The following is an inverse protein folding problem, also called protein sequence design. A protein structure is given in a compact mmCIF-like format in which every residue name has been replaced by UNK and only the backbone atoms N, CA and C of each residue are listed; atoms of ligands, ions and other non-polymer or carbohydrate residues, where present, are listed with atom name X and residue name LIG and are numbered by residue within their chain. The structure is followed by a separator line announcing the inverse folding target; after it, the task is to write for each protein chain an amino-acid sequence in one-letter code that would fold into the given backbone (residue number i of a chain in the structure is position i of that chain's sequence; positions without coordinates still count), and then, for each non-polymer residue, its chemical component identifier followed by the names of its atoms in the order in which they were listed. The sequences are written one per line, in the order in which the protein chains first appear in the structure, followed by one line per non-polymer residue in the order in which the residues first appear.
data_IF_828879833961
#
_entry.id   IF_828879833961
#
_cell.length_a   1.000
_cell.length_b   1.000
_cell.length_c   1.000
_cell.angle_alpha   90.00
_cell.angle_beta   90.00
_cell.angle_gamma   90.00
#
_symmetry.space_group_name_H-M   'P 1'
#
loop_
_entity.id
_entity.type
_entity.pdbx_description
1 polymer ?
#
# COMPACT_ATOMS: atom_id res chain seq x y z
N UNK A 1 11.89 -4.10 -5.10
CA UNK A 1 10.63 -3.59 -4.76
C UNK A 1 11.58 -1.84 -4.75
N UNK A 2 10.60 -0.32 -4.80
CA UNK A 2 11.56 0.27 -5.13
C UNK A 2 12.50 0.78 -3.83
N UNK A 3 12.48 -0.13 -2.89
CA UNK A 3 13.15 0.73 -1.58
C UNK A 3 14.51 0.33 -1.97
N UNK A 4 15.19 -0.78 -2.80
CA UNK A 4 16.49 -1.73 -2.98
C UNK A 4 17.37 -0.86 -3.96
N UNK A 5 16.42 0.19 -4.70
CA UNK A 5 17.74 1.40 -4.69
C UNK A 5 18.37 2.27 -4.13
N UNK A 6 17.96 2.52 -2.82
CA UNK A 6 18.59 2.66 -2.14
C UNK A 6 19.98 2.18 -1.16
N UNK A 7 19.99 1.10 -1.75
CA UNK A 7 21.09 -0.06 -1.45
C UNK A 7 22.59 0.12 -2.47
N UNK A 8 23.61 0.20 -2.35
CA UNK A 8 25.02 0.79 -2.64
C UNK A 8 24.87 -0.05 -4.36
N UNK A 9 24.27 -1.48 -4.12
CA UNK A 9 24.13 -2.10 -5.92
C UNK A 9 22.88 -2.13 -6.22
N UNK A 10 21.91 -1.34 -5.93
CA UNK A 10 20.60 -1.12 -6.02
C UNK A 10 20.05 -2.83 -6.38
N UNK A 11 20.65 -3.65 -5.43
CA UNK A 11 20.15 -4.80 -5.46
C UNK A 11 20.60 -5.66 -4.11
N UNK A 12 19.65 -6.74 -4.00
CA UNK A 12 19.85 -7.90 -2.84
C UNK A 12 20.45 -8.86 -3.30
N UNK A 13 21.58 -9.33 -1.78
CA UNK A 13 21.61 -10.76 -2.49
C UNK A 13 21.19 -11.82 -2.32
N UNK A 14 21.60 -13.25 -3.43
CA UNK A 14 20.99 -14.10 -3.45
C UNK A 14 20.53 -14.64 -2.51
N UNK A 15 21.29 -15.01 -0.83
CA UNK A 15 20.57 -15.80 0.09
C UNK A 15 19.50 -14.58 0.75
N UNK A 16 19.35 -13.39 0.86
CA UNK A 16 18.41 -12.73 1.14
C UNK A 16 16.94 -12.68 0.19
N UNK A 17 17.39 -12.55 -1.04
CA UNK A 17 15.93 -12.64 -2.10
C UNK A 17 15.65 -14.79 -1.90
N UNK A 18 15.95 -15.42 -1.63
CA UNK A 18 15.95 -16.75 -1.47
C UNK A 18 15.18 -17.04 -0.04
N UNK A 19 14.92 -15.93 0.27
CA UNK A 19 13.95 -16.34 1.70
C UNK A 19 12.65 -15.75 2.06
N UNK A 20 11.99 -15.21 0.15
CA UNK A 20 10.65 -15.19 0.03
C UNK A 20 9.91 -16.11 -0.11
N UNK A 21 9.02 -16.46 0.91
CA UNK A 21 7.60 -17.02 0.66
C UNK A 21 6.50 -16.83 0.32
N UNK A 22 5.54 -17.73 -0.42
CA UNK A 22 4.82 -17.34 -1.05
C UNK A 22 3.65 -17.00 -0.34
N UNK A 23 2.81 -15.65 0.14
CA UNK A 23 1.87 -15.19 0.99
C UNK A 23 2.49 -14.64 1.95
N UNK A 24 4.29 -14.73 2.37
CA UNK A 24 4.63 -14.15 3.22
C UNK A 24 5.76 -12.73 2.99
N UNK A 25 4.83 -11.79 2.14
CA UNK A 25 5.63 -10.53 1.60
C UNK A 25 6.22 -9.59 2.75
N UNK A 26 5.03 -9.52 3.71
CA UNK A 26 5.41 -8.46 4.61
C UNK A 26 6.92 -9.38 5.29
N UNK A 27 6.84 -10.39 6.17
CA UNK A 27 8.15 -10.96 6.46
C UNK A 27 9.35 -10.61 5.87
N UNK A 28 9.35 -10.98 4.47
CA UNK A 28 10.30 -11.29 3.26
C UNK A 28 10.76 -9.54 3.15
N UNK A 29 9.77 -8.29 3.61
CA UNK A 29 10.31 -7.20 3.08
C UNK A 29 10.75 -6.44 4.60
N UNK A 30 10.27 -7.26 5.73
CA UNK A 30 11.19 -6.81 7.22
C UNK A 30 12.53 -7.18 7.22
N UNK A 31 13.28 -8.45 6.42
CA UNK A 31 14.06 -9.02 6.40
C UNK A 31 14.77 -7.86 5.49
N UNK A 32 14.41 -7.75 4.35
CA UNK A 32 15.09 -6.21 3.08
C UNK A 32 15.13 -5.70 3.84
N UNK A 33 13.78 -4.73 4.84
CA UNK A 33 14.24 -3.60 5.52
C UNK A 33 15.44 -3.68 6.37
N UNK A 34 15.31 -4.87 7.30
CA UNK A 34 16.86 -4.82 8.28
C UNK A 34 18.17 -4.80 7.69
N UNK A 35 17.99 -5.61 6.16
CA UNK A 35 19.18 -5.65 5.91
C UNK A 35 19.51 -4.37 5.30
N UNK A 36 18.53 -3.20 4.67
CA UNK A 36 18.97 -1.86 4.17
C UNK A 36 19.61 -0.86 5.39
N UNK A 37 19.07 -1.39 7.15
CA UNK A 37 19.97 -0.72 8.32
C UNK A 37 21.09 -1.21 8.29
N UNK A 38 21.34 -2.79 8.26
CA UNK A 38 22.46 -3.19 8.51
C UNK A 38 23.51 -2.56 7.36
N UNK A 39 23.65 -2.35 5.92
CA UNK A 39 24.41 -1.36 5.67
C UNK A 39 24.61 -0.06 5.72
N UNK A 40 24.21 0.58 6.87
CA UNK A 40 23.47 2.03 7.11
C UNK A 40 23.30 3.02 6.60
N UNK A 41 22.32 2.54 5.97
CA UNK A 41 21.26 3.15 5.19
C UNK A 41 19.42 3.80 6.20
N UNK A 42 19.58 5.11 6.41
CA UNK A 42 18.98 5.93 7.36
C UNK A 42 17.51 6.40 6.63
N UNK A 43 16.75 6.69 7.75
CA UNK A 43 15.21 7.29 7.50
C UNK A 43 15.25 8.27 6.08
N UNK A 44 16.05 9.75 6.36
CA UNK A 44 16.21 10.31 5.58
C UNK A 44 16.85 9.73 3.94
N UNK A 45 17.95 9.01 3.93
CA UNK A 45 18.16 8.25 2.49
C UNK A 45 17.22 7.23 2.16
N UNK A 46 16.63 6.47 2.90
CA UNK A 46 15.11 5.62 2.33
C UNK A 46 14.15 6.88 1.61
N UNK A 47 13.76 7.80 2.32
CA UNK A 47 12.92 8.86 2.06
C UNK A 47 12.79 9.56 0.86
N UNK A 48 14.51 9.86 1.05
CA UNK A 48 14.73 10.67 -0.35
C UNK A 48 14.42 9.54 -1.86
N UNK A 49 14.70 8.17 -1.62
CA UNK A 49 14.78 7.34 -2.67
C UNK A 49 13.04 7.09 -2.85
N UNK A 50 12.48 7.04 -1.58
CA UNK A 50 10.75 6.76 -2.11
C UNK A 50 10.02 8.19 -2.60
N UNK A 51 10.45 9.36 -2.32
CA UNK A 51 9.60 10.47 -2.78
C UNK A 51 10.39 10.31 -4.72
N UNK A 52 11.30 10.15 -4.69
CA UNK A 52 11.29 9.42 -6.36
C UNK A 52 10.74 9.11 -7.50
N UNK A 53 9.83 7.87 -6.65
CA UNK A 53 8.98 6.88 -7.50
C UNK A 53 8.32 7.50 -8.52
N UNK A 54 7.92 6.75 -9.47
CA UNK A 54 7.31 7.44 -10.30
C UNK A 54 5.41 6.89 -10.13
N UNK A 55 4.94 8.02 -10.83
CA UNK A 55 3.43 7.61 -10.20
C UNK A 55 3.29 6.95 -11.69
N UNK A 56 2.02 5.97 -12.33
CA UNK A 56 1.75 5.36 -12.99
C UNK A 56 0.85 6.39 -13.98
N UNK A 57 1.26 6.30 -15.24
CA UNK A 57 1.06 8.00 -16.58
C UNK A 57 -1.02 7.80 -15.90
N UNK A 58 -1.12 9.35 -15.87
CA UNK A 58 -2.81 9.39 -15.88
C UNK A 58 -3.18 9.84 -14.22
N UNK A 59 -2.05 8.50 -13.28
CA UNK A 59 -2.25 8.91 -11.74
C UNK A 59 -2.46 10.02 -10.99
N UNK A 60 -1.38 10.97 -11.50
CA UNK A 60 -1.58 12.40 -11.03
C UNK A 60 -2.65 12.97 -11.22
N UNK A 61 -3.12 12.48 -12.43
CA UNK A 61 -4.51 13.84 -13.15
C UNK A 61 -5.47 13.36 -12.41
N UNK A 62 -5.71 11.74 -12.38
CA UNK A 62 -6.77 11.31 -11.16
C UNK A 62 -6.81 11.70 -10.09
N UNK A 63 -5.65 11.22 -9.08
CA UNK A 63 -5.20 12.12 -7.63
C UNK A 63 -6.00 13.75 -7.98
N UNK A 64 -5.64 14.11 -8.27
CA UNK A 64 -6.14 15.78 -8.93
C UNK A 64 -7.77 16.21 -8.70
N UNK A 65 -7.88 14.97 -10.11
CA UNK A 65 -10.05 15.53 -10.03
C UNK A 65 -10.14 14.81 -8.55
N UNK A 66 -9.70 14.10 -8.63
CA UNK A 66 -10.67 13.62 -6.76
C UNK A 66 -10.54 14.33 -5.94
N UNK A 67 -9.05 14.51 -5.45
CA UNK A 67 -9.17 15.88 -4.53
C UNK A 67 -10.08 17.34 -4.45
N UNK A 68 -10.30 17.55 -5.61
CA UNK A 68 -11.14 18.35 -6.65
C UNK A 68 -12.57 18.51 -6.34
N UNK A 69 -13.10 17.14 -6.21
CA UNK A 69 -14.14 16.55 -5.96
C UNK A 69 -14.47 15.95 -4.96
N UNK A 70 -14.56 16.66 -3.66
CA UNK A 70 -14.68 15.54 -2.75
C UNK A 70 -15.95 15.43 -2.00
N UNK A 71 -16.39 16.49 -2.26
CA UNK A 71 -17.84 16.64 -2.41
C UNK A 71 -18.94 15.33 -2.57
N UNK A 72 -18.08 14.66 -3.60
CA UNK A 72 -18.85 13.45 -4.25
C UNK A 72 -18.32 12.64 -4.36
N UNK A 73 -16.74 12.60 -3.88
CA UNK A 73 -15.81 11.23 -3.98
C UNK A 73 -14.80 11.24 -2.99
N UNK A 74 -15.39 9.73 -2.19
CA UNK A 74 -14.24 9.12 -1.42
C UNK A 74 -13.16 8.37 -2.00
N UNK A 75 -11.83 8.44 -1.46
CA UNK A 75 -10.99 7.62 -2.23
C UNK A 75 -10.22 7.13 -1.17
N UNK A 76 -9.99 5.81 -1.45
CA UNK A 76 -9.28 4.98 0.30
C UNK A 76 -7.65 4.53 -0.81
N UNK A 77 -6.92 4.12 -0.05
CA UNK A 77 -5.69 3.45 -0.38
C UNK A 77 -5.70 1.37 0.25
N UNK A 78 -5.68 0.52 -0.68
CA UNK A 78 -5.79 -0.33 0.27
C UNK A 78 -3.88 -1.23 -0.37
N UNK A 79 -3.24 -1.36 0.35
CA UNK A 79 -1.84 -1.91 -0.11
C UNK A 79 -0.96 -2.62 1.08
N UNK A 80 -0.11 -3.47 0.19
CA UNK A 80 0.61 -4.08 0.49
C UNK A 80 2.00 -3.37 0.87
N UNK A 81 1.67 -2.05 0.30
CA UNK A 81 3.10 -1.38 1.31
C UNK A 81 3.57 -1.29 2.94
N UNK A 82 3.67 0.05 3.10
CA UNK A 82 3.41 0.47 4.44
C UNK A 82 3.04 1.69 4.85
N UNK A 83 2.93 2.09 6.10
CA UNK A 83 2.44 3.36 6.09
C UNK A 83 3.04 4.33 5.83
N UNK A 84 4.60 4.36 6.36
CA UNK A 84 5.51 5.54 5.98
C UNK A 84 5.78 5.69 4.50
N UNK A 85 6.35 4.87 3.70
CA UNK A 85 6.68 4.73 2.20
C UNK A 85 5.52 5.04 1.62
N UNK A 86 4.09 5.13 2.36
CA UNK A 86 2.95 6.18 1.04
C UNK A 86 2.74 6.91 1.51
N UNK A 87 2.94 7.35 2.85
CA UNK A 87 2.79 8.88 3.70
C UNK A 87 3.68 9.85 2.51
N UNK A 88 5.13 9.58 2.53
CA UNK A 88 6.20 10.25 1.77
C UNK A 88 5.86 10.59 0.34
N UNK A 89 5.50 9.32 -0.26
CA UNK A 89 5.02 9.18 -2.04
C UNK A 89 3.82 10.05 -2.37
N UNK A 90 2.87 10.05 -0.90
CA UNK A 90 1.76 11.06 -1.78
C UNK A 90 2.35 12.09 -1.23
N UNK A 91 2.57 12.54 -0.34
CA UNK A 91 3.60 13.80 0.08
C UNK A 91 4.30 14.63 -1.06
N UNK A 92 5.28 13.91 -1.59
CA UNK A 92 5.95 14.42 -2.72
C UNK A 92 5.55 14.64 -4.10
N UNK A 93 4.20 13.99 -4.16
CA UNK A 93 3.03 14.91 -5.39
C UNK A 93 2.53 15.63 -4.75
N UNK A 94 2.56 15.56 -3.32
CA UNK A 94 0.95 16.49 -3.49
C UNK A 94 0.07 16.35 -3.47
N UNK A 95 -0.92 15.23 -3.30
CA UNK A 95 -1.85 14.17 -3.53
C UNK A 95 -2.10 13.60 -1.91
N UNK A 96 -1.72 14.00 -1.32
CA UNK A 96 -2.74 13.56 0.62
C UNK A 96 -4.35 14.11 0.11
N UNK A 97 -4.07 15.37 -0.36
CA UNK A 97 -5.66 15.78 0.10
C UNK A 97 -6.70 14.89 -0.90
N UNK A 98 -6.25 14.10 -1.84
CA UNK A 98 -6.89 13.03 -2.36
C UNK A 98 -7.48 12.07 -1.71
N UNK A 99 -6.51 11.44 -0.92
CA UNK A 99 -7.12 10.29 0.07
C UNK A 99 -7.47 10.35 1.66
N UNK A 100 -8.71 9.71 1.78
CA UNK A 100 -9.47 9.71 2.68
C UNK A 100 -9.02 8.96 4.09
N UNK A 101 -8.34 7.72 3.63
CA UNK A 101 -8.02 6.59 4.33
C UNK A 101 -6.71 6.09 3.41
N UNK A 102 -5.96 5.55 4.23
CA UNK A 102 -4.73 4.39 3.73
C UNK A 102 -4.72 3.44 4.99
N UNK A 103 -5.42 2.25 4.26
CA UNK A 103 -4.92 1.15 4.82
C UNK A 103 -4.25 0.42 4.47
N UNK A 104 -3.10 0.24 4.89
CA UNK A 104 -1.89 -1.19 4.96
C UNK A 104 -0.90 -1.26 5.95
N UNK A 105 0.24 -2.06 5.89
CA UNK A 105 1.19 -2.22 6.65
C UNK A 105 1.69 -0.85 7.77
N UNK A 106 1.38 -1.21 9.22
CA UNK A 106 2.16 -0.14 9.81
C UNK A 106 3.46 -0.41 9.91
N UNK A 107 4.28 1.07 9.74
CA UNK A 107 5.55 0.61 10.10
C UNK A 107 6.03 1.88 10.71
N UNK A 108 7.34 1.63 11.41
CA UNK A 108 8.10 2.89 12.34
C UNK A 108 9.51 2.33 12.30
N UNK A 109 10.42 3.48 12.81
CA UNK A 109 11.74 3.10 12.94
C UNK A 109 12.05 3.18 13.91
N UNK A 110 12.63 2.13 14.56
CA UNK A 110 12.84 1.65 15.73
C UNK A 110 14.26 2.52 16.53
N UNK A 111 14.36 2.08 17.43
CA UNK A 111 15.57 3.25 18.40
C UNK A 111 17.35 2.92 17.58
N UNK A 112 16.84 2.11 16.97
CA UNK A 112 18.00 1.74 16.14
C UNK A 112 18.18 2.23 14.63
N UNK A 113 17.15 2.76 14.00
CA UNK A 113 16.96 3.88 13.07
C UNK A 113 16.45 2.67 11.91
N UNK A 114 15.83 1.36 12.20
CA UNK A 114 15.55 0.35 11.46
C UNK A 114 14.18 0.39 11.32
N UNK A 115 13.63 0.46 9.77
CA UNK A 115 12.34 0.22 9.41
C UNK A 115 12.03 -0.60 9.86
N UNK A 116 10.81 -1.06 10.57
CA UNK A 116 9.99 -2.06 11.18
C UNK A 116 8.92 -1.82 10.44
N UNK A 117 8.18 -2.86 10.22
CA UNK A 117 6.66 -3.62 9.23
C UNK A 117 5.91 -4.53 10.11
N UNK A 118 4.82 -4.34 10.36
CA UNK A 118 4.10 -5.00 10.86
C UNK A 118 2.84 -5.38 10.00
N UNK A 119 2.51 -6.87 9.98
CA UNK A 119 0.99 -7.31 9.32
C UNK A 119 -0.45 -6.26 9.51
N UNK A 120 -1.33 -5.65 8.98
CA UNK A 120 -2.16 -4.95 9.26
C UNK A 120 -2.92 -5.72 9.85
N UNK A 121 -3.18 -6.76 9.36
CA UNK A 121 -4.55 -7.42 10.35
C UNK A 121 -4.52 -8.57 10.35
N UNK A 122 -5.03 -9.74 11.37
CA UNK A 122 -5.57 -11.39 10.78
C UNK A 122 -6.33 -11.33 10.81
N UNK A 123 -6.38 -12.56 9.37
CA UNK A 123 -7.62 -12.73 8.48
C UNK A 123 -7.99 -14.49 8.06
N UNK A 124 -9.17 -15.11 7.90
CA UNK A 124 -9.28 -16.49 7.85
C UNK A 124 -9.59 -17.04 6.25
N UNK A 125 -8.91 -15.43 5.11
CA UNK A 125 -8.97 -15.42 3.80
C UNK A 125 -7.82 -16.72 3.39
N UNK A 126 -8.41 -17.53 2.96
CA UNK A 126 -7.37 -18.49 2.00
C UNK A 126 -6.71 -18.61 0.90
N UNK A 127 -6.88 -17.14 0.56
CA UNK A 127 -6.34 -16.46 -1.15
C UNK A 127 -5.84 -15.38 -0.93
N UNK A 128 -5.75 -14.54 0.41
CA UNK A 128 -4.64 -13.58 0.71
C UNK A 128 -3.54 -13.66 1.06
N UNK A 129 -2.39 -13.10 1.23
CA UNK A 129 -1.29 -13.18 1.71
C UNK A 129 -1.89 -12.83 3.22
N UNK A 130 -1.05 -13.13 3.93
CA UNK A 130 -1.12 -13.44 5.64
C UNK A 130 -1.38 -11.96 6.45
N UNK A 131 -0.80 -10.92 5.71
CA UNK A 131 -0.99 -9.51 6.24
C UNK A 131 -1.76 -8.46 6.19
N UNK A 132 -2.63 -9.13 4.95
CA UNK A 132 -3.78 -8.34 4.10
C UNK A 132 -4.59 -9.15 3.41
N UNK A 133 -6.29 -8.69 3.85
CA UNK A 133 -7.35 -9.25 3.34
C UNK A 133 -7.72 -8.06 2.21
N UNK A 134 -7.18 -7.37 1.09
CA UNK A 134 -8.24 -5.87 0.66
C UNK A 134 -9.56 -6.24 0.55
N UNK A 135 -10.08 -7.45 0.02
CA UNK A 135 -11.34 -7.66 0.26
C UNK A 135 -12.32 -7.26 1.72
N UNK A 136 -11.47 -8.02 2.98
CA UNK A 136 -12.16 -7.69 3.76
C UNK A 136 -12.32 -6.30 4.31
N UNK A 137 -10.98 -5.42 4.03
CA UNK A 137 -10.73 -4.24 4.11
C UNK A 137 -11.45 -3.24 3.53
N UNK A 138 -12.14 -3.63 1.75
CA UNK A 138 -13.18 -3.16 1.66
C UNK A 138 -14.77 -2.87 1.79
N UNK A 139 -15.27 -4.12 2.67
CA UNK A 139 -16.18 -4.85 3.34
C UNK A 139 -16.27 -4.12 3.85
N UNK A 140 -15.34 -3.58 5.19
CA UNK A 140 -15.39 -3.26 6.56
C UNK A 140 -15.53 -1.49 5.89
N UNK A 141 -14.68 -1.10 5.38
CA UNK A 141 -14.89 0.46 4.74
C UNK A 141 -16.43 0.69 4.60
N UNK A 142 -17.31 -0.09 3.39
CA UNK A 142 -18.34 0.24 3.29
C UNK A 142 -19.64 -0.05 4.13
N UNK A 143 -18.92 -0.85 4.98
CA UNK A 143 -20.11 -1.06 6.21
C UNK A 143 -20.08 0.14 7.27
N UNK A 144 -19.15 0.64 7.21
CA UNK A 144 -18.90 1.57 8.22
C UNK A 144 -19.12 2.42 7.98
N UNK A 145 -18.77 2.86 6.31
CA UNK A 145 -19.71 4.44 5.80
C UNK A 145 -21.42 4.00 5.98
N UNK A 146 -22.19 2.79 5.69
CA UNK A 146 -22.86 2.92 5.54
C UNK A 146 -23.53 3.08 6.54
N UNK A 147 -23.16 2.26 7.98
CA UNK A 147 -23.30 3.11 9.40
C UNK A 147 -23.36 4.26 10.04
N UNK A 148 -22.57 5.01 8.97
CA UNK A 148 -22.24 6.48 9.42
C UNK A 148 -23.27 7.56 8.18
N UNK A 149 -24.36 6.55 7.75
CA UNK A 149 -24.95 7.09 6.83
C UNK A 149 -24.74 7.65 4.87
N UNK A 150 -23.79 6.73 4.91
CA UNK A 150 -22.87 7.26 3.55
C UNK A 150 -23.24 6.04 2.73
N UNK A 151 -24.00 5.93 1.29
CA UNK A 151 -24.66 4.77 0.57
C UNK A 151 -23.53 5.36 -0.45
N UNK A 152 -22.84 4.59 -0.97
CA UNK A 152 -21.97 4.68 -2.36
C UNK A 152 -22.89 4.34 -3.48
N UNK A 153 -23.19 4.70 -4.69
CA UNK A 153 -23.95 4.03 -5.73
C UNK A 153 -22.84 3.30 -6.84
N UNK A 154 -21.47 3.87 -6.76
CA UNK A 154 -20.56 3.35 -7.39
C UNK A 154 -19.27 2.99 -6.52
N UNK A 155 -18.76 1.58 -6.70
CA UNK A 155 -17.33 1.60 -6.12
C UNK A 155 -16.26 1.55 -7.74
N UNK A 156 -14.81 1.81 -7.59
CA UNK A 156 -13.90 1.56 -8.85
C UNK A 156 -13.19 1.32 -8.10
N UNK A 157 -12.92 -0.19 -8.10
CA UNK A 157 -11.51 -0.83 -8.12
C UNK A 157 -10.46 -0.78 -8.41
N UNK A 158 -9.49 0.08 -8.48
CA UNK A 158 -8.16 -0.30 -9.22
C UNK A 158 -6.94 -0.75 -8.58
N UNK A 159 -6.39 -2.15 -9.33
CA UNK A 159 -5.18 -2.83 -8.70
C UNK A 159 -4.66 -3.33 -10.02
N UNK A 160 -3.34 -3.91 -9.79
CA UNK A 160 -2.16 -4.50 -10.71
C UNK A 160 -1.62 -5.96 -10.00
N UNK A 161 -2.10 -6.50 -8.86
CA UNK A 161 -0.89 -7.37 -8.29
C UNK A 161 -2.58 -8.61 -8.26
N UNK A 162 -2.33 -9.78 -8.29
CA UNK A 162 -3.09 -11.04 -7.58
C UNK A 162 -3.34 -10.97 -6.64
N UNK A 163 -2.99 -10.19 -5.40
CA UNK A 163 -3.84 -9.50 -4.06
C UNK A 163 -5.16 -9.08 -4.42
N UNK A 164 -5.17 -8.24 -5.55
CA UNK A 164 -6.37 -7.35 -5.83
C UNK A 164 -7.34 -8.20 -6.31
N UNK A 165 -7.34 -9.42 -6.67
CA UNK A 165 -8.53 -10.15 -7.30
C UNK A 165 -9.59 -10.61 -6.20
N UNK A 166 -8.98 -10.68 -4.91
CA UNK A 166 -9.83 -10.93 -3.85
C UNK A 166 -11.13 -10.12 -3.74
N UNK A 167 -10.59 -8.70 -3.66
CA UNK A 167 -12.00 -7.45 -3.43
C UNK A 167 -12.75 -7.21 -4.47
N UNK A 168 -11.84 -7.62 -5.65
CA UNK A 168 -13.28 -7.26 -6.83
C UNK A 168 -14.36 -8.39 -6.49
N UNK A 169 -14.10 -9.86 -5.47
CA UNK A 169 -15.28 -10.59 -5.85
C UNK A 169 -16.59 -9.97 -4.24
N UNK A 170 -16.47 -8.46 -4.12
CA UNK A 170 -17.39 -8.23 -3.46
C UNK A 170 -17.82 -7.09 -3.73
N UNK A 171 -17.48 -6.88 -5.32
CA UNK A 171 -17.90 -5.42 -6.17
C UNK A 171 -19.48 -6.21 -6.31
N UNK A 172 -20.16 -5.16 -6.92
CA UNK A 172 -21.80 -5.09 -7.10
C UNK A 172 -21.56 -5.47 -8.58
N UNK A 173 -22.61 -5.90 -9.38
CA UNK A 173 -22.88 -5.77 -10.62
C UNK A 173 -22.53 -4.42 -11.33
N UNK A 174 -23.29 -2.94 -10.68
CA UNK A 174 -22.84 -1.61 -10.98
C UNK A 174 -21.10 -1.09 -10.94
N UNK A 175 -21.08 -2.12 -9.97
CA UNK A 175 -19.41 -1.50 -9.78
C UNK A 175 -18.00 -1.79 -10.77
N UNK A 176 -17.30 -0.86 -11.19
CA UNK A 176 -16.10 -1.14 -11.88
C UNK A 176 -14.78 -1.59 -11.09
N UNK A 177 -14.55 -2.55 -11.82
CA UNK A 177 -12.82 -3.30 -11.44
C UNK A 177 -12.43 -2.64 -12.61
N UNK A 178 -10.75 -2.48 -12.38
CA UNK A 178 -9.78 -1.85 -13.32
C UNK A 178 -8.01 -2.26 -13.06
N UNK A 179 -8.38 -4.02 -13.54
CA UNK A 179 -7.18 -4.33 -13.30
C UNK A 179 -6.24 -3.92 -14.33
N UNK A 180 -4.81 -3.57 -14.21
CA UNK A 180 -3.38 -3.52 -14.73
C UNK A 180 -3.07 -4.93 -14.97
#
# INVERSE_FOLDING_TARGET
PWVVKCTPEQDLPDWLKNTYQKGHWTEYMGRVLSYIGDQGIREDAIRTVMETMPYTAGMIDLLKFIGQNKERLDCIIISDSNTVFIDWILHAAGAQCAVDRVFTNPAHFDDRGYLDVQCFHSHSCAQCPVNLCKRKVLEDFLERQLMAGVQYQLTVYIGDGGNDLCPVKSLKTSDVAMPR
#
